data_IF_314113514820
#
_entry.id   IF_314113514820
#
_cell.length_a   1.000
_cell.length_b   1.000
_cell.length_c   1.000
_cell.angle_alpha   90.00
_cell.angle_beta   90.00
_cell.angle_gamma   90.00
#
_symmetry.space_group_name_H-M   'P 1'
#
loop_
_entity.id
_entity.type
_entity.pdbx_description
1 polymer ?
#
# COMPACT_ATOMS: atom_id res chain seq x y z
N UNK A 1 -32.29 -21.96 26.74
CA UNK A 1 -31.76 -20.57 25.90
C UNK A 1 -30.99 -20.77 26.72
N UNK A 2 -29.45 -20.69 26.43
CA UNK A 2 -28.06 -20.76 26.88
C UNK A 2 -27.34 -19.38 27.37
N UNK A 3 -27.75 -18.81 28.34
CA UNK A 3 -27.06 -17.41 28.40
C UNK A 3 -25.53 -17.63 28.70
N UNK A 4 -25.36 -16.84 27.62
CA UNK A 4 -23.32 -16.92 27.49
C UNK A 4 -22.83 -15.75 27.80
N UNK A 5 -21.82 -15.77 28.33
CA UNK A 5 -21.19 -14.44 29.04
C UNK A 5 -21.18 -13.69 27.44
N UNK A 6 -20.43 -12.20 27.52
CA UNK A 6 -20.05 -11.58 26.58
C UNK A 6 -18.86 -11.76 26.18
N UNK A 7 -17.99 -12.37 26.67
CA UNK A 7 -16.43 -13.05 26.35
C UNK A 7 -17.19 -14.36 25.78
N UNK A 8 -17.71 -15.08 25.94
CA UNK A 8 -18.03 -16.43 24.73
C UNK A 8 -18.80 -15.84 23.73
N UNK A 9 -19.62 -15.29 23.32
CA UNK A 9 -20.43 -14.89 22.40
C UNK A 9 -19.13 -14.14 21.36
N UNK A 10 -18.53 -13.29 21.69
CA UNK A 10 -17.16 -12.71 20.96
C UNK A 10 -16.45 -13.94 20.58
N UNK A 11 -15.86 -14.83 21.07
CA UNK A 11 -15.46 -15.88 20.94
C UNK A 11 -16.23 -16.50 19.19
N UNK A 12 -17.43 -17.52 19.64
CA UNK A 12 -18.38 -17.38 18.83
C UNK A 12 -18.18 -16.99 17.54
N UNK A 13 -18.44 -15.04 17.78
CA UNK A 13 -18.13 -14.61 16.84
C UNK A 13 -17.00 -14.57 16.07
N UNK A 14 -15.89 -14.97 16.34
CA UNK A 14 -15.39 -14.97 15.38
C UNK A 14 -14.51 -16.26 15.18
N UNK A 15 -15.32 -16.96 15.85
CA UNK A 15 -14.81 -18.85 15.28
C UNK A 15 -16.07 -19.36 13.77
N UNK A 16 -16.93 -18.25 14.22
CA UNK A 16 -18.59 -18.27 12.85
C UNK A 16 -17.48 -17.08 11.90
N UNK A 17 -17.02 -16.36 11.94
CA UNK A 17 -16.40 -15.65 10.94
C UNK A 17 -15.11 -15.85 10.42
N UNK A 18 -14.39 -16.86 11.00
CA UNK A 18 -13.35 -17.65 11.09
C UNK A 18 -14.04 -18.72 9.68
N UNK A 19 -14.81 -19.33 10.14
CA UNK A 19 -15.30 -20.28 9.20
C UNK A 19 -16.06 -19.72 8.19
N UNK A 20 -16.92 -18.71 7.99
CA UNK A 20 -17.25 -18.09 6.32
C UNK A 20 -17.03 -17.81 6.22
N UNK A 21 -15.51 -17.20 6.25
CA UNK A 21 -14.25 -16.50 5.59
C UNK A 21 -13.79 -17.88 4.64
N UNK A 22 -13.59 -19.43 5.91
CA UNK A 22 -13.37 -20.39 5.28
C UNK A 22 -13.68 -21.13 3.86
N UNK A 23 -14.96 -20.93 4.31
CA UNK A 23 -16.17 -21.52 3.34
C UNK A 23 -16.65 -20.68 1.94
N UNK A 24 -16.41 -19.43 1.47
CA UNK A 24 -16.19 -18.65 0.94
C UNK A 24 -17.72 -18.13 1.05
N UNK A 25 -17.79 -18.19 2.26
CA UNK A 25 -19.63 -17.45 2.47
C UNK A 25 -19.63 -15.99 2.31
N UNK A 26 -19.14 -15.36 1.07
CA UNK A 26 -19.62 -13.86 1.29
C UNK A 26 -21.10 -13.25 1.75
N UNK A 27 -21.91 -14.07 0.69
CA UNK A 27 -23.37 -13.99 0.95
C UNK A 27 -23.80 -14.43 2.37
N UNK A 28 -23.62 -14.92 2.69
CA UNK A 28 -23.53 -15.22 3.98
C UNK A 28 -23.38 -14.35 5.34
N UNK A 29 -21.90 -13.76 4.96
CA UNK A 29 -21.98 -12.33 5.62
C UNK A 29 -22.71 -11.28 5.96
N UNK A 30 -23.48 -10.78 4.78
CA UNK A 30 -24.49 -10.34 4.92
C UNK A 30 -25.76 -10.55 5.86
N UNK A 31 -26.44 -11.72 5.65
CA UNK A 31 -27.36 -12.82 6.61
C UNK A 31 -27.05 -12.38 7.95
N UNK A 32 -25.64 -12.57 8.64
CA UNK A 32 -24.74 -13.02 9.78
C UNK A 32 -24.92 -11.30 10.53
N UNK A 33 -24.37 -10.45 9.57
CA UNK A 33 -24.39 -9.20 10.29
C UNK A 33 -25.57 -8.77 10.28
N UNK A 34 -26.82 -9.15 9.71
CA UNK A 34 -28.16 -8.63 9.89
C UNK A 34 -28.77 -9.54 11.12
N UNK A 35 -28.23 -10.47 11.63
CA UNK A 35 -29.01 -11.68 12.31
C UNK A 35 -28.34 -11.54 13.56
N UNK A 36 -27.05 -10.95 13.74
CA UNK A 36 -26.01 -11.17 15.12
C UNK A 36 -25.57 -9.52 15.55
N UNK A 37 -26.19 -8.53 14.98
CA UNK A 37 -25.47 -7.39 15.22
C UNK A 37 -27.01 -6.63 16.30
N UNK A 38 -27.64 -7.22 16.55
CA UNK A 38 -28.62 -6.41 17.12
C UNK A 38 -28.15 -6.35 18.70
N UNK A 39 -27.74 -7.60 19.08
CA UNK A 39 -27.82 -7.82 20.39
C UNK A 39 -26.57 -8.05 21.17
N UNK A 40 -25.10 -8.24 20.51
CA UNK A 40 -23.92 -8.44 20.63
C UNK A 40 -22.94 -7.89 21.15
N UNK A 41 -23.01 -6.49 21.00
CA UNK A 41 -22.01 -5.59 20.81
C UNK A 41 -22.65 -4.18 21.85
N UNK A 42 -22.30 -4.56 22.81
CA UNK A 42 -22.47 -3.81 23.96
C UNK A 42 -21.39 -2.72 23.80
N UNK A 43 -21.65 -1.25 23.28
CA UNK A 43 -20.93 -0.31 23.93
C UNK A 43 -19.72 0.54 22.66
N UNK A 44 -19.68 0.03 21.80
CA UNK A 44 -18.83 1.17 20.35
C UNK A 44 -20.34 1.22 19.19
N UNK A 45 -20.62 2.50 19.12
CA UNK A 45 -22.44 2.71 18.98
C UNK A 45 -22.59 2.11 17.98
N UNK A 46 -22.81 1.06 17.44
CA UNK A 46 -23.84 0.26 16.34
C UNK A 46 -25.16 0.80 16.70
N UNK A 47 -25.53 1.92 17.45
CA UNK A 47 -26.80 2.46 17.63
C UNK A 47 -27.15 3.75 17.57
N UNK A 48 -26.75 4.22 16.12
CA UNK A 48 -27.21 5.43 15.61
C UNK A 48 -28.52 4.60 15.27
N UNK A 49 -29.60 5.01 14.88
CA UNK A 49 -30.53 4.34 14.38
C UNK A 49 -30.43 4.68 12.26
N UNK A 50 -30.54 3.74 11.93
CA UNK A 50 -30.88 3.53 10.74
C UNK A 50 -31.14 4.26 10.36
N UNK A 51 -30.40 5.41 9.14
CA UNK A 51 -30.50 7.47 9.55
C UNK A 51 -32.25 7.68 8.77
N UNK A 52 -32.65 8.06 9.53
CA UNK A 52 -34.35 8.59 8.88
C UNK A 52 -34.49 8.99 7.63
N UNK A 53 -35.66 8.48 6.79
CA UNK A 53 -35.72 8.08 5.38
C UNK A 53 -34.99 9.69 4.64
N UNK A 54 -35.01 10.85 5.13
CA UNK A 54 -34.79 11.68 4.77
C UNK A 54 -33.01 11.86 4.52
N UNK A 55 -32.29 11.36 5.68
CA UNK A 55 -30.56 11.30 5.73
C UNK A 55 -30.56 10.08 4.75
N UNK A 56 -31.00 9.22 4.59
CA UNK A 56 -30.57 8.00 3.79
C UNK A 56 -30.27 8.68 2.07
N UNK A 57 -31.95 9.37 1.75
CA UNK A 57 -31.65 9.84 0.83
C UNK A 57 -30.53 11.26 0.08
N UNK A 58 -30.30 12.04 1.00
CA UNK A 58 -28.58 12.80 1.47
C UNK A 58 -27.94 11.97 0.96
N UNK A 59 -27.50 11.03 1.93
CA UNK A 59 -25.87 10.05 1.83
C UNK A 59 -26.51 9.41 0.75
N UNK A 60 -27.50 8.69 0.12
CA UNK A 60 -27.34 8.48 -1.25
C UNK A 60 -26.68 9.09 -2.38
N UNK A 61 -27.64 10.88 -2.02
CA UNK A 61 -27.07 11.65 -3.14
C UNK A 61 -25.73 11.64 -3.40
N UNK A 62 -25.35 12.08 -1.75
CA UNK A 62 -23.39 12.17 -1.74
C UNK A 62 -22.78 11.76 -2.45
N UNK A 63 -23.28 10.34 -1.64
CA UNK A 63 -22.82 8.58 -2.46
C UNK A 63 -22.30 8.89 -3.94
N UNK A 64 -23.57 9.26 -4.88
CA UNK A 64 -23.07 9.39 -5.63
C UNK A 64 -22.47 10.81 -6.57
N UNK A 65 -22.40 11.47 -6.01
CA UNK A 65 -21.35 12.65 -5.96
C UNK A 65 -20.02 12.21 -5.70
N UNK A 66 -19.81 11.83 -4.62
CA UNK A 66 -18.11 11.06 -4.52
C UNK A 66 -18.03 10.35 -5.82
N UNK A 67 -18.60 8.89 -6.22
CA UNK A 67 -18.74 8.16 -7.46
C UNK A 67 -18.78 9.14 -8.71
N UNK A 68 -18.79 9.63 -8.57
CA UNK A 68 -18.91 10.36 -10.39
C UNK A 68 -17.82 11.31 -10.40
N UNK A 69 -17.19 12.13 -8.99
CA UNK A 69 -16.09 12.99 -9.22
C UNK A 69 -14.77 11.63 -9.26
N UNK A 70 -14.61 10.60 -8.25
CA UNK A 70 -14.06 9.78 -8.75
C UNK A 70 -13.98 9.49 -10.07
N UNK A 71 -15.09 8.94 -10.71
CA UNK A 71 -14.81 8.34 -12.43
C UNK A 71 -14.65 9.69 -13.14
N UNK A 72 -14.39 10.71 -13.23
CA UNK A 72 -14.44 11.80 -14.01
C UNK A 72 -12.83 11.86 -13.99
N UNK A 73 -12.11 11.73 -12.21
CA UNK A 73 -10.67 11.85 -12.10
C UNK A 73 -10.07 10.21 -12.88
N UNK A 74 -10.40 9.65 -12.82
CA UNK A 74 -10.13 8.07 -13.51
C UNK A 74 -10.11 8.71 -14.88
N UNK A 75 -11.18 8.86 -15.27
CA UNK A 75 -11.01 9.39 -17.07
C UNK A 75 -10.03 10.22 -17.44
N UNK A 76 -9.80 11.41 -16.90
CA UNK A 76 -9.03 12.76 -16.91
C UNK A 76 -8.04 12.07 -16.82
N UNK A 77 -7.35 11.11 -15.47
CA UNK A 77 -5.93 10.53 -15.57
C UNK A 77 -5.33 9.81 -16.65
N UNK A 78 -6.96 8.73 -16.62
CA UNK A 78 -6.19 7.58 -18.06
C UNK A 78 -5.59 8.59 -19.27
N UNK A 79 -6.20 9.66 -19.57
CA UNK A 79 -6.35 10.46 -20.83
C UNK A 79 -5.26 11.45 -20.51
N UNK A 80 -4.26 11.49 -19.65
CA UNK A 80 -3.25 12.36 -19.16
C UNK A 80 -3.60 13.89 -19.01
N UNK A 81 -4.95 13.63 -18.91
CA UNK A 81 -5.53 15.35 -18.60
C UNK A 81 -5.54 15.67 -16.96
N UNK A 82 -4.41 15.58 -16.26
CA UNK A 82 -4.19 15.71 -14.70
C UNK A 82 -4.81 16.98 -13.82
N UNK A 83 -4.42 18.35 -15.12
CA UNK A 83 -5.40 19.31 -14.70
C UNK A 83 -6.30 19.41 -14.41
N UNK A 84 -7.52 18.96 -15.57
CA UNK A 84 -9.00 18.19 -14.90
C UNK A 84 -9.21 17.76 -13.93
N UNK A 85 -8.32 16.66 -13.94
CA UNK A 85 -8.70 15.77 -12.47
C UNK A 85 -8.54 16.74 -11.45
N UNK A 86 -7.45 17.48 -11.00
CA UNK A 86 -7.24 18.42 -9.86
C UNK A 86 -8.37 19.43 -9.63
N UNK A 87 -8.86 19.81 -11.16
CA UNK A 87 -10.21 20.60 -10.87
C UNK A 87 -11.60 20.10 -10.56
N UNK A 88 -11.65 18.52 -10.80
CA UNK A 88 -12.32 18.04 -10.36
C UNK A 88 -12.81 17.35 -8.72
N UNK A 89 -11.45 17.62 -8.44
CA UNK A 89 -11.12 17.26 -6.73
C UNK A 89 -11.55 18.52 -6.11
N UNK A 90 -10.67 19.60 -6.78
CA UNK A 90 -11.15 20.79 -5.81
C UNK A 90 -12.78 21.20 -5.83
N UNK A 91 -13.29 20.74 -7.09
CA UNK A 91 -14.63 21.06 -7.23
C UNK A 91 -15.52 20.44 -5.77
N UNK A 92 -14.93 19.27 -5.77
CA UNK A 92 -15.67 18.27 -4.86
C UNK A 92 -15.26 18.63 -3.23
N UNK A 93 -13.98 19.01 -2.60
CA UNK A 93 -13.25 19.37 -1.70
C UNK A 93 -13.98 20.41 -1.04
N UNK A 94 -14.52 21.53 -2.18
CA UNK A 94 -14.99 22.87 -1.88
C UNK A 94 -15.99 22.37 -0.70
N UNK A 95 -16.78 21.47 -0.88
CA UNK A 95 -17.81 20.89 -0.48
C UNK A 95 -18.06 20.03 0.98
N UNK A 96 -16.78 19.55 1.09
CA UNK A 96 -16.79 18.16 1.73
C UNK A 96 -15.15 17.55 2.06
N UNK A 97 -14.43 17.64 2.92
CA UNK A 97 -13.44 17.02 3.15
C UNK A 97 -13.83 15.53 3.13
N UNK A 98 -12.72 14.68 2.28
CA UNK A 98 -12.81 13.35 2.04
C UNK A 98 -11.22 12.94 1.39
N UNK A 99 -10.77 12.20 2.55
CA UNK A 99 -9.44 11.45 2.26
C UNK A 99 -9.10 11.27 0.77
N UNK A 100 -10.16 10.13 0.72
CA UNK A 100 -9.54 9.54 -0.69
C UNK A 100 -9.81 10.74 -1.81
N UNK A 101 -10.67 11.35 -1.83
CA UNK A 101 -10.84 12.32 -3.40
C UNK A 101 -9.33 13.28 -2.79
N UNK A 102 -8.64 13.75 -2.06
CA UNK A 102 -7.53 14.73 -1.37
C UNK A 102 -6.21 13.86 -2.12
N UNK A 103 -6.26 12.37 -1.45
CA UNK A 103 -5.15 11.80 -1.87
C UNK A 103 -5.06 11.15 -3.62
N UNK A 104 -6.28 11.26 -4.84
CA UNK A 104 -5.99 11.34 -5.88
C UNK A 104 -5.58 12.67 -6.39
N UNK A 105 -6.18 14.09 -5.45
CA UNK A 105 -6.07 15.26 -6.04
C UNK A 105 -4.17 15.41 -6.18
N UNK A 106 -3.74 15.00 -5.07
CA UNK A 106 -2.51 15.07 -4.18
C UNK A 106 -1.46 13.94 -5.07
N UNK A 107 -1.72 13.20 -5.81
CA UNK A 107 -0.89 12.56 -6.63
C UNK A 107 -1.51 13.01 -8.62
N UNK A 108 -2.65 13.76 -8.98
CA UNK A 108 -2.53 14.95 -9.97
C UNK A 108 -1.73 15.81 -9.91
N UNK A 109 -1.32 16.01 -8.91
CA UNK A 109 -0.63 17.31 -8.58
C UNK A 109 1.11 16.90 -8.87
N UNK A 110 1.23 15.21 -7.95
CA UNK A 110 2.36 15.20 -8.60
C UNK A 110 3.01 14.90 -9.87
N UNK A 111 2.15 14.65 -10.59
CA UNK A 111 2.02 14.21 -12.57
C UNK A 111 2.15 15.28 -12.52
N UNK A 112 1.90 16.54 -12.13
CA UNK A 112 2.10 17.75 -12.69
C UNK A 112 3.43 18.50 -12.64
N UNK A 113 4.58 17.34 -11.45
CA UNK A 113 5.18 18.37 -10.89
C UNK A 113 5.22 19.10 -10.29
N UNK A 114 3.73 19.64 -9.96
CA UNK A 114 3.65 20.63 -8.53
C UNK A 114 3.49 20.64 -7.67
N UNK A 115 4.94 21.44 -6.56
CA UNK A 115 5.16 21.34 -5.28
C UNK A 115 4.10 21.17 -4.48
N UNK A 116 3.27 21.54 -4.11
CA UNK A 116 1.69 21.43 -3.48
C UNK A 116 1.59 19.81 -3.69
N UNK A 117 1.55 18.65 -4.28
CA UNK A 117 1.31 17.55 -4.51
C UNK A 117 2.13 16.84 -3.54
N UNK A 118 3.22 17.26 -3.25
CA UNK A 118 4.08 16.77 -2.23
C UNK A 118 3.74 16.87 -0.95
N UNK A 119 3.55 18.43 -0.65
CA UNK A 119 2.93 18.36 0.84
C UNK A 119 1.59 17.98 1.22
N UNK A 120 0.90 18.38 -0.24
CA UNK A 120 -0.30 17.69 0.85
C UNK A 120 -1.13 16.01 0.18
N UNK A 121 0.04 15.29 -0.04
CA UNK A 121 0.03 13.78 -0.25
C UNK A 121 0.56 13.33 1.65
N UNK A 122 1.74 14.35 2.03
CA UNK A 122 2.58 14.52 3.48
C UNK A 122 1.27 14.50 4.49
N UNK A 123 0.12 15.42 3.77
CA UNK A 123 -0.50 16.07 5.24
C UNK A 123 -1.50 14.49 5.23
N UNK A 124 -1.70 14.17 4.04
CA UNK A 124 -3.00 13.02 4.24
C UNK A 124 -2.68 11.90 5.04
N UNK A 125 -1.19 11.71 4.55
CA UNK A 125 -0.32 10.53 5.40
C UNK A 125 -0.09 10.34 6.57
N UNK A 126 -0.03 11.78 7.16
CA UNK A 126 0.01 11.79 8.74
C UNK A 126 -1.07 11.11 9.59
N UNK A 127 -1.63 9.99 9.41
CA UNK A 127 -2.23 9.23 10.41
C UNK A 127 -1.83 8.71 11.50
N UNK A 128 -2.30 8.35 12.85
CA UNK A 128 -2.06 8.37 14.04
C UNK A 128 -0.77 7.06 14.03
N UNK A 129 -0.10 6.24 13.47
CA UNK A 129 0.85 4.69 13.06
C UNK A 129 1.72 4.90 12.21
N UNK A 130 2.67 5.38 12.96
CA UNK A 130 4.10 6.06 12.74
C UNK A 130 4.77 5.65 11.69
N UNK A 131 4.44 4.74 11.03
CA UNK A 131 5.13 4.06 9.45
C UNK A 131 4.99 5.18 8.25
N UNK A 132 3.51 5.96 8.54
CA UNK A 132 3.47 6.34 7.20
C UNK A 132 3.56 8.06 7.51
N UNK A 133 4.24 8.44 8.63
CA UNK A 133 4.92 9.59 9.17
C UNK A 133 6.64 9.33 8.15
N UNK A 134 6.93 8.59 8.42
CA UNK A 134 8.32 8.47 7.47
C UNK A 134 7.88 8.58 6.16
N UNK A 135 7.18 7.83 5.09
CA UNK A 135 6.51 8.25 3.81
C UNK A 135 6.21 9.63 3.94
N UNK A 136 5.50 10.30 4.61
CA UNK A 136 5.53 11.46 4.54
C UNK A 136 7.16 12.68 4.21
N UNK A 137 7.63 12.33 5.52
CA UNK A 137 8.98 13.01 5.58
C UNK A 137 9.83 12.87 4.47
N UNK A 138 9.75 11.77 3.68
CA UNK A 138 10.40 11.45 2.46
C UNK A 138 9.54 12.40 1.43
N UNK A 139 8.01 12.29 1.49
CA UNK A 139 7.51 13.16 0.68
C UNK A 139 7.91 14.55 0.67
N UNK A 140 8.15 15.17 1.44
CA UNK A 140 8.82 16.05 1.70
C UNK A 140 9.70 17.11 1.49
N UNK A 141 10.68 15.48 0.81
CA UNK A 141 12.14 15.56 0.52
C UNK A 141 13.23 15.76 1.69
N UNK A 142 12.75 15.29 3.18
CA UNK A 142 13.23 15.03 4.30
C UNK A 142 13.70 13.85 4.43
N UNK A 143 14.98 13.26 3.24
CA UNK A 143 15.19 11.90 2.78
C UNK A 143 15.85 11.58 4.19
N UNK A 144 16.51 12.04 5.46
CA UNK A 144 17.47 11.81 6.48
C UNK A 144 16.27 11.18 7.73
N UNK A 145 15.51 12.15 7.80
CA UNK A 145 14.24 11.64 8.30
C UNK A 145 13.65 10.18 8.39
N UNK A 146 13.28 10.11 7.13
CA UNK A 146 12.69 8.45 6.65
C UNK A 146 13.65 7.46 7.16
N UNK A 147 15.36 8.00 6.78
CA UNK A 147 16.26 6.90 6.99
C UNK A 147 16.49 6.63 8.61
N UNK A 148 16.56 7.67 9.10
CA UNK A 148 16.28 7.45 11.06
C UNK A 148 15.47 6.87 11.12
N UNK A 149 14.09 6.57 10.67
CA UNK A 149 13.46 5.72 11.02
C UNK A 149 13.38 4.26 10.61
N UNK A 150 13.69 4.11 9.01
CA UNK A 150 14.22 2.56 8.89
C UNK A 150 14.98 2.25 9.89
N UNK A 151 16.37 2.99 9.99
CA UNK A 151 17.05 2.87 10.78
C UNK A 151 16.89 2.19 12.10
N UNK A 152 15.91 3.14 12.92
CA UNK A 152 15.18 2.44 14.48
C UNK A 152 14.31 1.32 14.23
N UNK A 153 13.82 1.39 13.07
CA UNK A 153 12.83 0.22 13.01
C UNK A 153 13.64 -1.15 13.19
N UNK A 154 14.69 -0.99 12.08
CA UNK A 154 15.97 -2.09 11.86
C UNK A 154 16.73 -2.44 13.42
N UNK A 155 16.95 -1.98 14.23
CA UNK A 155 17.88 -1.57 15.68
C UNK A 155 17.14 -2.69 16.61
N UNK A 156 15.41 -1.78 16.69
CA UNK A 156 14.62 -1.80 17.57
C UNK A 156 14.25 -3.74 17.21
N UNK A 157 14.19 -4.53 15.99
CA UNK A 157 13.91 -5.68 15.61
C UNK A 157 14.76 -6.68 15.82
N UNK A 158 14.50 -7.40 16.45
CA UNK A 158 15.14 -8.99 16.84
C UNK A 158 14.74 -9.40 15.65
N UNK A 159 16.02 -9.95 15.40
CA UNK A 159 16.18 -10.73 14.09
C UNK A 159 16.09 -12.47 14.47
N UNK A 160 15.80 -12.96 16.09
CA UNK A 160 15.98 -14.22 16.02
C UNK A 160 14.06 -14.01 16.17
N UNK A 161 13.75 -13.96 16.92
CA UNK A 161 12.47 -13.29 17.92
C UNK A 161 11.18 -12.58 16.51
N UNK A 162 11.00 -12.14 15.66
CA UNK A 162 10.83 -11.91 14.37
C UNK A 162 9.96 -12.71 13.61
N UNK A 163 8.68 -12.49 13.49
CA UNK A 163 7.55 -13.23 12.94
C UNK A 163 8.08 -12.83 11.04
N UNK A 164 8.09 -14.08 10.13
CA UNK A 164 8.69 -13.51 9.30
C UNK A 164 7.93 -12.03 8.27
N UNK A 165 6.38 -11.97 8.87
CA UNK A 165 5.96 -11.07 7.91
C UNK A 165 6.63 -9.79 8.92
N UNK A 166 6.75 -9.75 9.96
CA UNK A 166 7.21 -8.54 10.64
C UNK A 166 8.66 -8.68 10.43
N UNK A 167 9.51 -9.28 9.74
CA UNK A 167 10.82 -9.06 9.54
C UNK A 167 11.28 -8.90 8.32
N UNK A 168 10.09 -8.72 7.37
CA UNK A 168 9.79 -8.29 5.87
C UNK A 168 9.06 -7.02 6.05
N UNK A 169 8.03 -6.20 6.76
CA UNK A 169 7.83 -5.16 7.01
C UNK A 169 8.86 -4.28 7.32
N UNK A 170 9.65 -4.47 8.56
CA UNK A 170 10.90 -3.31 8.93
C UNK A 170 12.04 -3.76 7.49
N UNK A 171 12.15 -4.68 6.94
CA UNK A 171 12.88 -4.75 5.76
C UNK A 171 12.49 -3.55 4.59
N UNK A 172 11.35 -4.09 4.63
CA UNK A 172 10.98 -3.07 3.52
C UNK A 172 10.97 -1.36 3.36
N UNK A 173 11.10 -0.74 4.69
CA UNK A 173 10.97 0.48 5.28
C UNK A 173 12.12 0.44 4.72
N UNK A 174 13.62 0.37 4.71
CA UNK A 174 14.68 0.02 4.26
C UNK A 174 15.19 -0.23 2.48
N UNK A 175 14.34 -0.87 1.83
CA UNK A 175 13.79 -1.00 0.61
C UNK A 175 13.66 0.49 -0.08
N UNK A 176 12.54 0.83 0.74
CA UNK A 176 11.67 2.01 -0.03
C UNK A 176 12.80 3.05 0.39
N UNK A 177 13.75 3.34 1.57
CA UNK A 177 14.58 4.47 1.54
C UNK A 177 15.42 4.69 0.29
N UNK A 178 16.03 5.58 0.05
CA UNK A 178 16.78 5.88 -1.40
C UNK A 178 18.17 5.73 -1.34
N UNK A 179 18.47 6.33 0.06
CA UNK A 179 19.62 5.82 0.83
C UNK A 179 20.33 5.29 2.18
N UNK A 180 20.62 4.10 2.80
CA UNK A 180 20.66 3.96 3.83
C UNK A 180 22.17 4.00 4.28
N UNK A 181 23.08 4.83 4.74
CA UNK A 181 24.35 5.35 5.04
C UNK A 181 25.37 4.41 5.70
N UNK A 182 24.01 3.82 6.65
CA UNK A 182 25.12 2.71 7.45
C UNK A 182 24.95 1.35 6.83
N UNK A 183 26.20 0.85 6.23
CA UNK A 183 25.88 -0.61 5.78
C UNK A 183 25.96 -1.46 6.65
N UNK A 184 25.99 -1.53 7.90
CA UNK A 184 25.74 -2.36 9.31
C UNK A 184 23.74 -2.67 8.99
N UNK A 185 23.23 -1.31 9.00
CA UNK A 185 21.66 -0.98 8.95
C UNK A 185 21.34 -2.39 7.26
N UNK A 186 21.57 -1.99 6.44
CA UNK A 186 21.70 -2.50 5.19
C UNK A 186 21.73 -4.01 5.01
N UNK A 187 22.78 -4.20 5.73
CA UNK A 187 23.23 -5.70 6.05
C UNK A 187 21.94 -6.41 6.94
N UNK A 188 21.86 -5.95 8.13
CA UNK A 188 20.67 -6.53 8.63
C UNK A 188 19.84 -6.78 8.27
N UNK A 189 18.84 -5.22 7.37
CA UNK A 189 17.82 -5.30 6.73
C UNK A 189 17.68 -6.73 5.45
N UNK A 190 18.75 -7.19 5.13
CA UNK A 190 19.28 -8.16 3.93
C UNK A 190 18.42 -9.32 4.65
N UNK A 191 19.57 -9.30 5.89
CA UNK A 191 18.95 -10.63 7.16
C UNK A 191 17.57 -11.02 7.19
N UNK A 192 17.00 -10.11 7.50
CA UNK A 192 15.46 -10.14 8.01
C UNK A 192 14.79 -10.44 6.67
N UNK A 193 15.26 -10.01 5.42
CA UNK A 193 14.30 -10.95 4.59
C UNK A 193 14.67 -11.69 3.94
N UNK A 194 15.96 -12.21 4.28
CA UNK A 194 16.40 -13.73 3.77
C UNK A 194 15.74 -14.66 4.36
N UNK A 195 15.76 -13.88 5.81
CA UNK A 195 14.93 -15.10 6.78
C UNK A 195 13.40 -15.28 6.62
N UNK A 196 12.60 -14.00 6.22
CA UNK A 196 11.39 -14.34 5.59
C UNK A 196 11.10 -15.27 4.47
N UNK A 197 11.88 -14.97 3.50
CA UNK A 197 11.92 -15.72 2.33
C UNK A 197 12.40 -17.11 2.92
N UNK A 198 13.24 -17.52 3.34
CA UNK A 198 13.20 -19.00 3.83
C UNK A 198 12.26 -19.46 4.91
N UNK A 199 11.76 -19.08 5.30
CA UNK A 199 10.28 -19.12 6.12
C UNK A 199 9.20 -19.78 5.09
N UNK A 200 8.67 -18.45 4.25
CA UNK A 200 7.68 -18.86 3.72
C UNK A 200 8.23 -19.95 2.45
N UNK A 201 9.17 -20.21 1.90
CA UNK A 201 9.49 -21.08 1.48
C UNK A 201 9.29 -23.37 2.30
N UNK A 202 9.46 -22.71 3.35
CA UNK A 202 9.01 -24.14 4.64
C UNK A 202 7.72 -24.07 4.80
N UNK A 203 6.56 -23.36 4.08
CA UNK A 203 5.23 -23.21 4.64
C UNK A 203 4.50 -24.59 3.52
N UNK A 204 3.87 -25.09 4.30
CA UNK A 204 3.63 -26.29 3.84
C UNK A 204 1.79 -26.18 2.78
N UNK A 205 0.92 -25.11 2.47
CA UNK A 205 0.22 -24.50 2.27
C UNK A 205 0.38 -23.85 1.00
N UNK A 206 0.54 -24.60 -0.42
CA UNK A 206 0.93 -23.96 -1.57
C UNK A 206 0.39 -22.51 -1.96
N UNK A 207 -0.77 -22.06 -2.26
CA UNK A 207 -1.50 -21.68 -2.57
C UNK A 207 -1.42 -20.21 -2.14
N UNK A 208 -1.54 -20.48 -0.41
CA UNK A 208 -0.50 -18.86 0.51
C UNK A 208 0.43 -18.92 0.98
N UNK A 209 1.41 -20.20 0.58
CA UNK A 209 2.97 -19.69 0.20
C UNK A 209 3.28 -18.66 -0.76
N UNK A 210 2.46 -18.96 -2.09
CA UNK A 210 2.87 -18.15 -3.36
C UNK A 210 2.62 -16.54 -3.01
N UNK A 211 1.68 -15.94 -2.32
CA UNK A 211 1.30 -14.40 -2.26
C UNK A 211 2.63 -14.07 -1.28
N UNK A 212 2.66 -14.53 0.39
CA UNK A 212 3.85 -14.57 1.04
C UNK A 212 5.25 -14.41 0.55
N UNK A 213 5.88 -15.27 -0.22
CA UNK A 213 7.06 -15.67 -1.15
C UNK A 213 7.21 -14.68 -2.20
N UNK A 214 5.92 -14.32 -2.97
CA UNK A 214 6.39 -13.54 -3.99
C UNK A 214 6.69 -11.77 -2.77
N UNK A 215 5.81 -11.57 -1.85
CA UNK A 215 6.02 -10.11 -1.39
C UNK A 215 7.46 -10.02 -0.79
N UNK A 216 7.93 -11.07 0.05
CA UNK A 216 9.02 -11.04 0.59
C UNK A 216 10.46 -11.17 -0.49
N UNK A 217 9.92 -12.33 -1.34
CA UNK A 217 11.00 -12.15 -2.63
C UNK A 217 11.05 -10.37 -2.96
N UNK A 218 10.23 -9.84 -3.17
CA UNK A 218 10.30 -8.35 -3.91
C UNK A 218 10.69 -7.40 -3.13
N UNK A 219 10.93 -7.64 -2.25
CA UNK A 219 11.39 -6.91 -1.04
C UNK A 219 12.86 -7.14 -0.28
N UNK A 220 13.46 -8.54 -1.06
CA UNK A 220 14.86 -8.91 -0.88
C UNK A 220 15.50 -8.13 -1.75
N UNK A 221 14.69 -8.37 -3.66
CA UNK A 221 15.06 -7.57 -4.42
C UNK A 221 15.38 -6.02 -4.23
N UNK A 222 14.48 -5.56 -3.81
CA UNK A 222 14.49 -4.08 -3.49
C UNK A 222 15.96 -3.79 -2.83
N UNK A 223 16.47 -4.81 -1.56
CA UNK A 223 17.61 -4.72 -1.16
C UNK A 223 18.82 -4.75 -1.62
N UNK A 224 18.83 -6.02 -2.44
CA UNK A 224 19.81 -6.25 -3.35
C UNK A 224 20.04 -5.04 -3.93
N UNK A 225 19.24 -4.60 -4.77
CA UNK A 225 19.11 -3.16 -5.15
C UNK A 225 20.09 -1.75 -4.81
N UNK A 226 19.35 -1.74 -3.35
CA UNK A 226 19.50 -0.90 -2.94
C UNK A 226 21.55 -1.39 -2.13
N UNK A 227 21.60 -2.15 -2.13
CA UNK A 227 23.17 -3.30 -1.86
C UNK A 227 24.20 -3.14 -2.81
N UNK A 228 23.66 -2.32 -3.94
CA UNK A 228 24.59 -2.24 -5.66
C UNK A 228 24.41 -3.67 -5.83
N UNK A 229 23.65 -4.86 -5.96
CA UNK A 229 23.98 -5.91 -6.15
C UNK A 229 22.78 -6.21 -7.48
N UNK A 230 23.04 -5.16 -8.27
CA UNK A 230 21.87 -4.81 -9.42
C UNK A 230 21.83 -6.68 -10.27
N UNK A 231 22.81 -7.43 -10.21
CA UNK A 231 22.34 -8.60 -10.71
C UNK A 231 21.60 -9.67 -9.97
N UNK A 232 21.67 -9.84 -8.43
CA UNK A 232 20.43 -10.47 -7.84
C UNK A 232 19.40 -9.63 -7.51
N UNK A 233 19.88 -8.55 -7.77
CA UNK A 233 18.46 -7.63 -7.45
C UNK A 233 17.23 -7.83 -8.82
N UNK A 234 17.89 -8.14 -9.85
CA UNK A 234 16.89 -7.90 -11.46
C UNK A 234 16.35 -9.59 -11.04
N UNK A 235 17.56 -10.96 -11.12
CA UNK A 235 17.50 -11.92 -10.73
C UNK A 235 16.30 -12.60 -9.93
N UNK A 236 16.31 -11.98 -8.30
CA UNK A 236 14.59 -11.87 -7.30
C UNK A 236 14.12 -11.43 -7.83
N UNK A 237 13.83 -10.25 -8.40
CA UNK A 237 12.55 -9.08 -8.92
C UNK A 237 12.01 -10.18 -10.19
N UNK A 238 12.63 -10.60 -10.56
CA UNK A 238 12.00 -11.47 -11.81
C UNK A 238 11.80 -12.86 -10.66
N UNK A 239 12.61 -13.74 -10.06
CA UNK A 239 11.77 -14.83 -9.57
C UNK A 239 10.35 -14.22 -8.84
N UNK A 240 10.41 -13.03 -8.06
CA UNK A 240 8.90 -12.73 -7.39
C UNK A 240 8.16 -11.94 -8.08
N UNK A 241 8.16 -11.51 -9.71
CA UNK A 241 7.25 -11.61 -10.76
C UNK A 241 6.69 -12.86 -11.07
N UNK A 242 7.33 -13.79 -11.22
CA UNK A 242 7.08 -15.16 -12.14
C UNK A 242 5.86 -15.74 -10.74
N UNK A 243 6.40 -15.63 -9.44
CA UNK A 243 5.37 -15.90 -7.75
C UNK A 243 4.05 -15.02 -8.09
N UNK A 244 4.17 -13.50 -8.48
CA UNK A 244 2.95 -13.35 -8.49
C UNK A 244 3.38 -11.79 -9.01
N UNK A 245 2.29 -11.27 -10.12
CA UNK A 245 2.58 -9.76 -10.75
C UNK A 245 2.70 -8.81 -9.60
N UNK A 246 3.37 -7.64 -9.41
CA UNK A 246 3.77 -7.11 -8.08
C UNK A 246 3.81 -6.00 -8.49
N UNK A 247 3.16 -4.32 -8.92
CA UNK A 247 3.94 -3.19 -9.61
C UNK A 247 5.10 -2.56 -8.93
N UNK A 248 5.54 -3.16 -7.73
CA UNK A 248 7.08 -2.47 -6.88
C UNK A 248 8.24 -3.51 -7.72
N UNK A 249 7.92 -4.93 -8.30
CA UNK A 249 9.17 -5.21 -8.98
C UNK A 249 9.28 -4.16 -10.22
N UNK A 250 8.47 -3.81 -10.93
CA UNK A 250 8.57 -3.07 -12.09
C UNK A 250 9.07 -1.82 -11.11
N UNK A 251 8.93 -0.97 -10.44
CA UNK A 251 9.70 0.07 -10.42
C UNK A 251 11.19 -0.52 -9.85
N UNK A 252 11.62 -1.49 -9.00
CA UNK A 252 13.15 -2.05 -8.88
C UNK A 252 14.04 -2.63 -10.22
N UNK A 253 12.81 -3.13 -10.83
CA UNK A 253 13.57 -3.76 -12.05
C UNK A 253 13.89 -2.50 -13.06
N UNK A 254 13.01 -1.49 -13.20
CA UNK A 254 13.41 -0.47 -13.67
C UNK A 254 14.72 0.27 -13.42
N UNK A 255 14.36 0.47 -12.17
CA UNK A 255 16.16 0.95 -11.72
C UNK A 255 17.46 0.17 -11.98
N UNK A 256 17.24 -1.25 -11.41
CA UNK A 256 18.45 -1.74 -11.59
C UNK A 256 18.79 -2.33 -12.67
N UNK A 257 17.59 -2.41 -14.33
CA UNK A 257 18.35 -2.35 -15.43
C UNK A 257 18.45 -1.34 -15.73
N UNK A 258 18.52 0.08 -15.09
CA UNK A 258 18.83 1.15 -16.45
C UNK A 258 20.18 1.58 -15.18
N UNK A 259 20.62 1.11 -14.27
CA UNK A 259 21.84 1.26 -13.47
C UNK A 259 22.91 0.30 -14.18
N UNK A 260 22.28 -0.84 -14.21
CA UNK A 260 23.47 -1.97 -15.53
C UNK A 260 23.48 -1.79 -16.78
N UNK A 261 23.09 -1.00 -17.55
CA UNK A 261 22.71 -0.36 -18.60
C UNK A 261 21.67 -0.86 -19.63
N UNK A 262 21.14 -2.30 -19.51
CA UNK A 262 20.01 -2.05 -20.23
C UNK A 262 19.03 -1.25 -19.95
N UNK A 263 18.68 -0.31 -20.87
CA UNK A 263 18.09 0.58 -21.59
C UNK A 263 16.70 0.22 -21.91
N UNK A 264 16.69 -0.55 -22.68
CA UNK A 264 16.08 -1.30 -23.05
C UNK A 264 14.44 -2.21 -22.07
N UNK A 265 15.44 -3.07 -21.43
CA UNK A 265 14.77 -3.66 -20.60
C UNK A 265 14.13 -2.33 -19.08
N UNK A 266 15.04 -1.45 -18.93
CA UNK A 266 14.57 -0.48 -18.04
C UNK A 266 13.05 0.14 -19.09
N UNK A 267 13.26 0.75 -19.93
CA UNK A 267 11.79 1.26 -20.62
C UNK A 267 10.89 0.28 -20.50
N UNK A 268 11.18 -1.06 -20.65
CA UNK A 268 9.53 -2.53 -20.93
C UNK A 268 9.18 -1.75 -19.56
N UNK A 269 9.87 -1.83 -18.39
CA UNK A 269 9.54 -1.94 -17.10
C UNK A 269 8.72 -0.81 -16.66
N UNK A 270 9.46 0.15 -17.19
CA UNK A 270 8.99 1.77 -16.40
C UNK A 270 7.53 1.92 -17.18
N UNK A 271 7.68 1.45 -18.71
CA UNK A 271 6.05 1.32 -19.73
C UNK A 271 5.19 0.27 -18.61
N UNK A 272 5.19 -0.66 -17.93
CA UNK A 272 4.38 -1.27 -17.25
C UNK A 272 4.20 -0.80 -15.97
N UNK A 273 5.11 -0.42 -15.52
CA UNK A 273 4.84 0.52 -13.89
C UNK A 273 3.62 2.07 -14.42
N UNK A 274 3.74 2.61 -15.56
CA UNK A 274 3.22 3.36 -15.65
C UNK A 274 2.07 3.23 -16.51
N UNK A 275 1.53 2.01 -17.12
CA UNK A 275 0.66 1.50 -17.65
C UNK A 275 -0.27 1.53 -15.83
N UNK A 276 0.75 0.31 -15.41
CA UNK A 276 -0.05 0.19 -13.94
C UNK A 276 -0.73 1.32 -13.02
N UNK A 277 -0.11 2.22 -13.38
CA UNK A 277 -0.56 3.68 -12.32
C UNK A 277 -1.69 4.01 -13.26
N UNK A 278 -1.87 4.32 -14.64
CA UNK A 278 -2.96 4.65 -15.08
C UNK A 278 -4.06 3.74 -15.17
N UNK A 279 -3.65 2.52 -15.44
CA UNK A 279 -5.15 1.65 -15.04
C UNK A 279 -6.00 1.76 -13.53
N UNK A 280 -5.02 1.86 -12.65
CA UNK A 280 -5.72 2.08 -11.29
C UNK A 280 -5.53 3.52 -10.43
N UNK A 281 -5.55 4.48 -10.93
CA UNK A 281 -5.75 5.83 -11.06
C UNK A 281 -7.66 5.74 -10.68
N UNK A 282 -7.80 6.57 -9.56
CA UNK A 282 -9.16 6.04 -8.33
C UNK A 282 -10.17 4.70 -8.47
N UNK A 283 -9.19 4.09 -8.24
CA UNK A 283 -9.93 2.59 -8.67
C UNK A 283 -10.02 2.01 -6.87
N UNK A 284 -10.78 1.33 -6.54
CA UNK A 284 -10.87 1.04 -4.95
C UNK A 284 -9.85 0.28 -4.60
N UNK A 285 -9.03 -0.89 -5.43
CA UNK A 285 -8.12 -1.63 -4.33
C UNK A 285 -6.44 -0.76 -4.69
N UNK A 286 -6.58 -0.02 -5.92
CA UNK A 286 -5.35 0.65 -6.21
C UNK A 286 -5.00 1.73 -5.25
N UNK A 287 -5.51 1.90 -3.97
CA UNK A 287 -4.83 3.23 -3.06
C UNK A 287 -4.04 2.32 -2.10
N UNK A 288 -4.11 1.53 -1.59
CA UNK A 288 -3.27 1.17 -0.43
C UNK A 288 -1.82 1.45 -0.07
N UNK A 289 -0.98 1.02 -1.66
CA UNK A 289 0.40 1.27 -1.53
C UNK A 289 0.33 1.89 -2.75
N UNK A 290 -0.17 3.56 -3.20
CA UNK A 290 0.40 3.91 -4.46
C UNK A 290 0.90 4.98 -4.71
N UNK A 291 0.68 5.59 -3.51
CA UNK A 291 2.00 6.87 -2.57
C UNK A 291 3.14 6.29 -2.82
N UNK A 292 3.52 5.35 -2.31
CA UNK A 292 4.53 4.23 -2.20
C UNK A 292 5.34 4.35 -3.86
N UNK A 293 4.42 3.59 -4.73
CA UNK A 293 4.40 3.51 -6.13
C UNK A 293 5.24 4.83 -6.58
N UNK A 294 4.38 5.55 -6.52
CA UNK A 294 4.79 7.42 -7.19
C UNK A 294 6.33 7.80 -6.21
N UNK A 295 6.82 7.08 -4.95
CA UNK A 295 8.28 8.03 -4.59
C UNK A 295 9.20 7.11 -5.41
N UNK A 296 9.04 5.97 -5.65
CA UNK A 296 9.84 4.89 -6.67
C UNK A 296 9.56 5.39 -8.29
N UNK A 297 8.71 6.03 -8.49
CA UNK A 297 8.18 6.69 -9.56
C UNK A 297 9.23 8.07 -9.84
N UNK A 298 9.27 8.66 -9.07
CA UNK A 298 10.18 10.18 -9.53
C UNK A 298 11.74 9.63 -8.34
N UNK A 299 12.33 8.55 -8.38
CA UNK A 299 13.17 8.19 -8.20
C UNK A 299 13.96 8.08 -9.37
N UNK A 300 13.01 6.68 -10.29
CA UNK A 300 13.36 6.77 -11.61
C UNK A 300 13.47 7.82 -12.18
N UNK A 301 12.28 9.27 -12.14
CA UNK A 301 12.54 10.35 -12.97
C UNK A 301 13.74 10.79 -12.59
N UNK A 302 14.21 10.96 -11.53
CA UNK A 302 15.11 11.84 -11.27
C UNK A 302 16.62 11.10 -11.47
N UNK A 303 17.10 9.85 -11.20
CA UNK A 303 18.18 8.65 -12.24
C UNK A 303 18.28 8.83 -13.28
N UNK A 304 17.50 9.26 -14.21
CA UNK A 304 17.59 9.16 -15.88
C UNK A 304 17.49 10.21 -16.67
N UNK A 305 17.70 11.79 -15.37
CA UNK A 305 18.02 12.59 -15.88
C UNK A 305 19.61 12.92 -15.44
N UNK A 306 20.29 12.13 -15.14
CA UNK A 306 21.84 12.28 -14.75
C UNK A 306 22.60 11.44 -15.61
#
# INVERSE_FOLDING_TARGET
MLETDAGSRRHLLLIVGFLLCLFGGFALWGTVERTFTRDAFGGVGIGDPAPVEPDRAAFLAERRKWFQARKQMAAHGKAGAWQKAVRVADTYLARKDDTIIGLLRAEALLRLSDPQGSTAMAKLLRDDDGAHNAEADLLRGDKRAFEREAERALKSTDPVKSSPLNANNTAWLAAFTPTISDPASLAKAVALSEKAVRAARLEEAPEEIAGSLATYTNTLGGLHYRSGRDAEAIETLLESERLRTEPFNAAFLTLAYDRTGDKKAAQAWRNRLQKYLADTYATRDGQLYRHQLLLLWREIENETQE
#
